data_IF_929048570172
#
_entry.id   IF_929048570172
#
_cell.length_a   1.000
_cell.length_b   1.000
_cell.length_c   1.000
_cell.angle_alpha   90.00
_cell.angle_beta   90.00
_cell.angle_gamma   90.00
#
_symmetry.space_group_name_H-M   'P 1'
#
loop_
_entity.id
_entity.type
_entity.pdbx_description
1 polymer ?
#
# COMPACT_ATOMS: atom_id res chain seq x y z
N UNK A 1 -21.81 25.55 42.91
CA UNK A 1 -21.29 24.42 42.86
C UNK A 1 -21.90 23.48 41.69
N UNK A 2 -22.26 23.99 40.63
CA UNK A 2 -22.10 23.29 39.05
C UNK A 2 -21.22 23.21 37.98
N UNK A 3 -20.67 24.43 38.46
CA UNK A 3 -19.41 24.94 37.71
C UNK A 3 -18.22 23.58 37.29
N UNK A 4 -17.93 22.90 38.35
CA UNK A 4 -16.96 22.21 39.14
C UNK A 4 -17.00 20.64 38.58
N UNK A 5 -18.34 20.30 38.47
CA UNK A 5 -18.85 19.08 37.33
C UNK A 5 -18.66 19.00 35.73
N UNK A 6 -18.84 20.13 35.12
CA UNK A 6 -18.55 20.45 34.03
C UNK A 6 -17.31 20.37 34.01
N UNK A 7 -16.42 20.56 34.78
CA UNK A 7 -14.54 20.34 34.16
C UNK A 7 -14.21 19.16 34.11
N UNK A 8 -14.96 17.90 35.13
CA UNK A 8 -15.06 16.88 35.20
C UNK A 8 -15.32 16.08 33.80
N UNK A 9 -16.25 16.19 33.22
CA UNK A 9 -16.97 15.61 32.21
C UNK A 9 -16.14 15.51 31.05
N UNK A 10 -15.09 17.23 31.14
CA UNK A 10 -14.33 17.32 29.46
C UNK A 10 -13.11 16.63 29.90
N UNK A 11 -12.58 16.19 30.75
CA UNK A 11 -11.49 15.22 31.09
C UNK A 11 -12.02 13.53 30.82
N UNK A 12 -12.81 13.32 31.04
CA UNK A 12 -13.12 11.96 30.79
C UNK A 12 -13.92 11.35 29.26
N UNK A 13 -13.46 12.56 28.47
CA UNK A 13 -14.15 12.16 27.18
C UNK A 13 -12.83 12.39 25.88
N UNK A 14 -12.01 12.49 26.58
CA UNK A 14 -10.75 11.89 25.00
C UNK A 14 -9.81 11.39 26.53
N UNK A 15 -9.67 10.09 25.85
CA UNK A 15 -8.99 9.80 24.46
C UNK A 15 -9.57 8.41 23.89
N UNK A 16 -10.33 8.37 22.93
CA UNK A 16 -11.25 7.31 22.27
C UNK A 16 -10.42 7.36 20.66
N UNK A 17 -10.08 7.77 20.37
CA UNK A 17 -9.10 7.91 19.18
C UNK A 17 -7.88 7.64 18.79
N UNK A 18 -7.56 6.33 19.66
CA UNK A 18 -6.64 5.20 18.69
C UNK A 18 -7.25 4.24 18.80
N UNK A 19 -8.30 3.97 18.17
CA UNK A 19 -8.92 3.02 17.33
C UNK A 19 -7.82 2.43 15.92
N UNK A 20 -7.14 1.47 16.21
CA UNK A 20 -6.18 1.26 15.12
C UNK A 20 -6.65 1.73 13.68
N UNK A 21 -5.56 2.56 12.99
CA UNK A 21 -5.83 2.41 11.49
C UNK A 21 -5.57 0.90 11.06
N UNK A 22 -6.53 0.11 11.06
CA UNK A 22 -6.84 -1.10 10.60
C UNK A 22 -7.06 -0.62 8.65
N UNK A 23 -5.90 -0.11 8.38
CA UNK A 23 -6.50 0.12 6.98
C UNK A 23 -7.35 -0.71 6.75
N UNK A 24 -8.71 -0.54 6.32
CA UNK A 24 -9.95 -1.71 5.58
C UNK A 24 -9.28 -1.22 4.11
N UNK A 25 -8.10 -2.12 3.58
CA UNK A 25 -8.55 -2.98 2.67
C UNK A 25 -9.45 -3.80 2.65
N UNK A 26 -10.79 -3.31 2.21
CA UNK A 26 -11.64 -3.98 1.36
C UNK A 26 -11.10 -5.11 0.16
N UNK A 27 -10.71 -6.51 0.36
CA UNK A 27 -10.65 -7.28 -0.54
C UNK A 27 -12.14 -7.41 -1.62
N UNK A 28 -11.88 -6.45 -2.21
CA UNK A 28 -13.40 -7.05 -2.91
C UNK A 28 -13.65 -8.31 -3.47
N UNK A 29 -14.51 -9.27 -3.56
CA UNK A 29 -14.66 -10.43 -3.45
C UNK A 29 -15.36 -10.65 -4.42
N UNK A 30 -15.78 -9.51 -5.58
CA UNK A 30 -16.15 -9.27 -6.88
C UNK A 30 -15.52 -10.12 -7.75
N UNK A 31 -15.65 -11.04 -8.28
CA UNK A 31 -14.68 -11.88 -9.65
C UNK A 31 -14.84 -11.37 -10.49
N UNK A 32 -15.98 -10.13 -10.83
CA UNK A 32 -16.01 -9.40 -11.96
C UNK A 32 -15.03 -8.29 -12.33
N UNK A 33 -14.25 -8.18 -11.10
CA UNK A 33 -13.49 -6.39 -11.05
C UNK A 33 -12.37 -6.99 -11.87
N UNK A 34 -11.90 -8.38 -11.74
CA UNK A 34 -10.58 -9.45 -12.18
C UNK A 34 -10.49 -9.65 -13.48
N UNK A 35 -11.56 -9.31 -14.34
CA UNK A 35 -11.61 -9.96 -15.41
C UNK A 35 -10.54 -9.38 -16.66
N UNK A 36 -10.53 -8.34 -16.29
CA UNK A 36 -9.37 -7.25 -17.22
C UNK A 36 -7.86 -6.73 -16.28
N UNK A 37 -7.99 -7.75 -15.30
CA UNK A 37 -6.40 -7.35 -14.43
C UNK A 37 -5.43 -8.22 -15.09
N UNK A 38 -4.51 -7.43 -15.59
CA UNK A 38 -3.18 -8.47 -15.83
C UNK A 38 -2.06 -7.99 -14.81
N UNK A 39 -1.79 -7.37 -13.87
CA UNK A 39 -1.17 -7.28 -13.35
C UNK A 39 -1.77 -7.87 -11.23
N UNK A 40 -0.72 -8.79 -11.11
CA UNK A 40 -1.50 -9.35 -9.38
C UNK A 40 -0.22 -8.68 -8.44
N UNK A 41 -0.40 -7.92 -7.58
CA UNK A 41 0.23 -7.83 -6.71
C UNK A 41 -0.18 -7.89 -5.20
N UNK A 42 0.50 -8.59 -4.07
CA UNK A 42 0.27 -8.39 -3.02
C UNK A 42 1.23 -8.05 -1.73
N UNK A 43 1.10 -6.90 -1.55
CA UNK A 43 1.92 -6.72 -0.57
C UNK A 43 2.24 -7.33 0.84
N UNK A 44 3.27 -7.62 1.51
CA UNK A 44 3.59 -8.06 2.85
C UNK A 44 2.16 -7.19 4.30
N UNK A 45 1.87 -7.56 5.06
CA UNK A 45 1.00 -7.02 5.79
C UNK A 45 1.57 -7.38 7.01
N UNK A 46 1.55 -6.50 8.11
CA UNK A 46 1.93 -4.99 7.67
C UNK A 46 3.22 -4.50 7.44
N UNK A 47 3.06 -3.01 6.45
CA UNK A 47 4.41 -2.86 5.79
C UNK A 47 4.86 -2.24 6.78
N UNK A 48 6.14 -2.46 7.85
CA UNK A 48 6.92 -2.06 8.90
C UNK A 48 7.87 -0.80 8.22
N UNK A 49 7.64 0.47 8.98
CA UNK A 49 8.67 1.73 8.81
C UNK A 49 9.93 1.36 9.44
N UNK A 50 10.73 1.95 8.43
CA UNK A 50 12.55 1.80 8.79
C UNK A 50 13.03 0.15 8.72
N UNK A 51 12.17 -0.67 7.80
CA UNK A 51 12.42 -1.63 7.32
C UNK A 51 12.57 -2.48 5.47
N UNK A 52 13.40 -2.48 5.09
CA UNK A 52 13.25 -2.89 3.36
C UNK A 52 11.92 -3.58 3.10
N UNK A 53 11.10 -3.27 2.06
CA UNK A 53 10.62 -4.29 1.81
C UNK A 53 10.50 -4.54 0.27
N UNK A 54 9.96 -5.70 -0.03
CA UNK A 54 9.82 -5.69 -1.77
C UNK A 54 8.49 -5.28 -2.05
N UNK A 55 8.24 -4.57 -3.34
CA UNK A 55 7.22 -4.21 -4.35
C UNK A 55 7.06 -4.75 -5.44
N UNK A 56 6.37 -6.09 -5.55
CA UNK A 56 6.50 -7.21 -6.58
C UNK A 56 4.78 -7.55 -7.30
N UNK A 57 5.15 -7.30 -8.09
CA UNK A 57 4.16 -7.88 -9.29
C UNK A 57 4.44 -8.96 -10.09
N UNK A 58 3.34 -10.11 -10.43
CA UNK A 58 3.68 -10.80 -10.96
C UNK A 58 2.40 -10.47 -12.83
N UNK A 59 2.56 -11.45 -13.50
CA UNK A 59 1.46 -10.59 -14.44
C UNK A 59 1.57 -12.42 -15.26
N UNK A 60 -0.06 -12.77 -16.21
CA UNK A 60 0.00 -13.76 -16.81
C UNK A 60 0.18 -13.25 -18.31
N UNK A 61 0.63 -12.24 -18.68
CA UNK A 61 0.87 -11.49 -19.80
C UNK A 61 2.49 -12.14 -20.64
N UNK A 62 2.41 -12.92 -21.61
CA UNK A 62 3.51 -13.56 -22.30
C UNK A 62 4.52 -12.96 -22.28
N UNK A 63 5.94 -13.51 -21.66
CA UNK A 63 6.89 -12.68 -21.54
C UNK A 63 7.68 -11.82 -23.04
N UNK A 64 7.38 -12.33 -23.89
CA UNK A 64 7.81 -12.08 -25.46
C UNK A 64 6.83 -10.92 -26.03
N UNK A 65 5.77 -10.55 -25.39
CA UNK A 65 5.13 -9.36 -25.31
C UNK A 65 5.22 -8.22 -24.45
N UNK A 66 6.12 -8.95 -23.72
CA UNK A 66 6.49 -7.58 -22.65
C UNK A 66 7.33 -6.60 -23.66
N UNK A 67 6.60 -5.34 -23.58
CA UNK A 67 7.98 -4.33 -24.02
C UNK A 67 8.91 -3.68 -22.78
N UNK A 68 7.79 -3.10 -21.84
CA UNK A 68 8.76 -2.52 -20.79
C UNK A 68 7.80 -2.82 -19.32
N UNK A 69 8.04 -2.55 -17.80
CA UNK A 69 7.18 -2.73 -16.82
C UNK A 69 8.24 -1.30 -16.29
N UNK A 70 7.08 -0.20 -15.61
CA UNK A 70 8.06 0.81 -14.73
C UNK A 70 6.62 0.59 -13.18
N UNK A 71 6.85 0.81 -11.53
CA UNK A 71 6.41 1.67 -10.94
C UNK A 71 6.31 3.05 -10.73
N UNK A 72 5.36 3.41 -10.66
CA UNK A 72 5.31 4.91 -10.16
C UNK A 72 5.15 4.86 -9.00
N UNK A 73 6.09 5.69 -8.06
CA UNK A 73 6.17 5.38 -6.91
C UNK A 73 6.41 6.98 -6.11
N UNK A 74 5.89 7.19 -5.09
CA UNK A 74 6.57 8.36 -4.16
C UNK A 74 6.29 7.87 -3.01
N UNK A 75 6.72 8.84 -1.67
CA UNK A 75 6.62 8.72 -0.24
C UNK A 75 5.85 10.17 0.17
N UNK A 76 5.37 10.24 0.85
CA UNK A 76 4.99 11.67 1.46
C UNK A 76 5.74 13.16 1.81
N UNK A 77 7.33 12.35 1.80
CA UNK A 77 7.97 13.72 1.78
C UNK A 77 8.36 13.67 0.09
N UNK A 78 7.76 13.24 -0.87
CA UNK A 78 8.27 13.51 -2.31
C UNK A 78 6.69 14.48 -2.97
N UNK A 79 7.23 15.44 -3.36
CA UNK A 79 6.24 16.28 -4.13
C UNK A 79 5.53 15.45 -4.99
N UNK A 80 6.25 14.63 -6.24
CA UNK A 80 5.55 13.55 -7.08
C UNK A 80 6.33 12.82 -7.29
N UNK A 81 5.17 11.80 -8.05
CA UNK A 81 5.74 9.96 -8.36
C UNK A 81 6.85 10.38 -9.43
N UNK A 82 7.93 9.28 -8.95
CA UNK A 82 9.31 9.13 -9.39
C UNK A 82 8.90 7.53 -10.59
N UNK A 83 9.26 7.44 -11.50
CA UNK A 83 9.09 6.39 -12.40
C UNK A 83 10.56 5.39 -12.56
N UNK A 84 10.08 3.51 -11.68
CA UNK A 84 11.12 2.94 -11.94
C UNK A 84 10.97 2.01 -13.03
N UNK A 85 11.94 1.44 -14.22
CA UNK A 85 11.88 0.66 -14.90
C UNK A 85 12.06 -0.75 -13.87
N UNK A 86 11.44 -1.38 -14.15
CA UNK A 86 11.35 -3.19 -13.22
C UNK A 86 11.90 -4.06 -14.82
N UNK A 87 12.46 -4.87 -14.25
CA UNK A 87 13.04 -6.12 -14.96
C UNK A 87 12.11 -7.38 -14.59
N UNK A 88 11.45 -8.20 -14.97
CA UNK A 88 11.18 -9.40 -15.05
C UNK A 88 12.66 -10.51 -14.88
N UNK A 89 11.90 -11.26 -13.45
CA UNK A 89 13.01 -12.72 -13.48
C UNK A 89 11.91 -13.63 -13.50
N UNK A 90 11.89 -14.16 -14.20
CA UNK A 90 10.83 -15.58 -14.19
C UNK A 90 9.25 -14.99 -13.93
N UNK A 91 9.20 -14.35 -14.42
CA UNK A 91 7.40 -13.32 -14.34
C UNK A 91 7.59 -12.78 -12.81
N UNK A 92 8.45 -12.67 -12.02
CA UNK A 92 8.40 -11.20 -10.94
C UNK A 92 8.79 -10.37 -12.02
N UNK A 93 8.34 -9.34 -11.42
CA UNK A 93 8.70 -7.73 -11.29
C UNK A 93 8.81 -7.29 -10.00
N UNK A 94 10.22 -7.00 -9.67
CA UNK A 94 10.32 -6.72 -8.23
C UNK A 94 11.17 -5.52 -8.07
N UNK A 95 10.75 -4.45 -6.96
CA UNK A 95 11.21 -3.45 -6.96
C UNK A 95 11.95 -3.62 -4.78
N UNK A 96 12.89 -3.17 -4.89
CA UNK A 96 13.60 -3.38 -3.69
C UNK A 96 13.49 -1.45 -2.74
N UNK A 97 12.63 -1.89 -1.84
CA UNK A 97 12.11 -0.17 -1.01
C UNK A 97 13.29 -0.32 -0.27
N UNK A 98 14.04 0.65 -0.27
CA UNK A 98 14.78 0.71 1.14
C UNK A 98 14.53 2.33 1.69
N UNK A 99 14.28 2.37 3.39
CA UNK A 99 13.80 3.72 3.51
C UNK A 99 14.83 4.38 3.77
N UNK A 100 16.35 4.06 4.11
CA UNK A 100 17.18 4.54 3.99
C UNK A 100 17.11 6.03 2.66
N UNK A 101 16.87 5.27 1.16
CA UNK A 101 17.35 6.15 0.33
C UNK A 101 15.61 6.75 0.10
N UNK A 102 14.64 6.30 0.81
CA UNK A 102 13.13 6.67 0.43
C UNK A 102 12.50 7.07 1.44
N UNK A 103 12.85 7.94 2.27
CA UNK A 103 12.33 8.01 3.74
C UNK A 103 11.03 8.54 3.40
N UNK A 104 9.79 8.09 4.61
CA UNK A 104 8.35 8.72 4.76
C UNK A 104 8.07 7.54 5.66
N UNK A 105 6.19 7.79 5.80
CA UNK A 105 5.91 7.13 6.66
C UNK A 105 4.67 6.72 6.00
N UNK A 106 4.15 7.21 4.91
CA UNK A 106 3.69 6.69 3.71
C UNK A 106 4.03 6.41 2.35
N UNK A 107 3.68 5.27 1.86
CA UNK A 107 4.15 4.69 0.46
C UNK A 107 2.84 5.49 -0.42
N UNK A 108 2.98 5.46 -1.14
CA UNK A 108 1.72 5.41 -2.86
C UNK A 108 2.68 5.12 -3.96
N UNK A 109 2.10 4.65 -4.46
CA UNK A 109 2.19 3.79 -5.71
C UNK A 109 1.49 2.79 -6.85
N UNK A 110 1.72 2.85 -8.13
CA UNK A 110 1.13 1.84 -9.09
C UNK A 110 2.11 1.91 -10.24
N UNK A 111 1.55 0.42 -10.78
CA UNK A 111 2.23 -0.11 -12.46
C UNK A 111 1.57 -0.06 -13.40
N UNK A 112 2.67 0.06 -14.16
CA UNK A 112 2.37 0.42 -15.79
C UNK A 112 3.02 -0.89 -16.56
N UNK A 113 2.51 -1.71 -17.41
CA UNK A 113 3.31 -2.49 -18.50
C UNK A 113 2.79 -2.15 -19.70
N UNK A 114 3.70 -1.78 -20.38
CA UNK A 114 3.78 -1.86 -21.87
C UNK A 114 3.89 -2.78 -22.58
N UNK A 115 2.58 -3.50 -22.94
CA UNK A 115 3.00 -4.58 -24.16
C UNK A 115 2.75 -4.26 -25.58
N UNK A 116 3.40 -4.85 -26.73
CA UNK A 116 2.89 -5.10 -28.14
C UNK A 116 1.35 -4.53 -27.92
N UNK A 117 0.63 -5.41 -27.11
CA UNK A 117 -1.07 -5.05 -27.91
C UNK A 117 -1.72 -4.38 -27.04
N UNK A 118 -0.63 -3.05 -26.26
CA UNK A 118 -1.37 -1.71 -25.26
C UNK A 118 -0.27 -1.52 -23.71
N UNK A 119 -1.26 -0.96 -23.19
CA UNK A 119 -0.91 -0.51 -21.80
C UNK A 119 -2.05 -1.26 -20.66
N UNK A 120 -1.03 -1.61 -19.54
CA UNK A 120 -1.98 -2.45 -18.43
C UNK A 120 -1.53 -1.57 -17.31
N UNK A 121 -2.88 -1.04 -16.44
CA UNK A 121 -2.50 -0.10 -15.37
C UNK A 121 -2.80 -1.45 -14.22
N UNK A 122 -2.41 -1.30 -13.09
CA UNK A 122 -2.39 -1.76 -11.85
C UNK A 122 -2.30 -1.49 -10.28
N UNK A 123 -2.90 -1.39 -9.29
CA UNK A 123 -4.41 -1.27 -9.48
C UNK A 123 -5.72 -0.64 -9.99
N UNK A 124 -6.79 -0.88 -10.28
CA UNK A 124 -7.71 -0.41 -10.82
C UNK A 124 -8.86 -0.41 -9.79
N UNK A 125 -9.46 0.57 -9.81
CA UNK A 125 -10.60 0.63 -8.91
C UNK A 125 -12.50 -0.19 -9.63
N UNK A 126 -12.77 -0.04 -9.17
CA UNK A 126 -14.66 -0.87 -9.63
C UNK A 126 -14.79 -0.38 -10.70
N UNK A 127 -14.62 1.09 -11.11
CA UNK A 127 -14.86 1.53 -12.61
C UNK A 127 -13.77 1.83 -13.21
N UNK A 128 -12.91 0.62 -13.31
CA UNK A 128 -11.88 0.57 -13.80
C UNK A 128 -10.57 1.65 -13.99
N UNK A 129 -10.41 2.64 -13.00
CA UNK A 129 -9.74 3.80 -13.71
C UNK A 129 -8.25 3.18 -12.45
N UNK A 130 -7.10 3.53 -12.68
CA UNK A 130 -6.10 3.59 -12.24
C UNK A 130 -6.25 4.04 -10.57
N UNK A 131 -5.93 3.47 -9.48
CA UNK A 131 -6.06 3.44 -8.41
C UNK A 131 -5.20 3.01 -7.94
N UNK A 132 -4.14 4.37 -7.19
CA UNK A 132 -2.86 3.55 -6.78
C UNK A 132 -2.84 2.93 -5.21
N UNK A 133 -2.07 2.50 -4.69
CA UNK A 133 -1.69 2.13 -3.89
C UNK A 133 -1.32 2.66 -2.54
N UNK A 134 -1.89 2.96 -1.72
CA UNK A 134 -1.63 4.22 -0.44
C UNK A 134 -1.55 3.23 0.69
N UNK A 135 -0.61 3.13 1.54
CA UNK A 135 0.46 2.04 2.47
C UNK A 135 0.69 3.21 3.44
N UNK A 136 0.07 3.18 4.84
CA UNK A 136 0.74 3.61 6.16
C UNK A 136 2.00 2.91 6.36
N UNK A 137 2.93 2.82 6.68
CA UNK A 137 4.17 2.02 7.15
C UNK A 137 3.94 2.30 9.02
N UNK A 138 3.80 1.05 9.78
CA UNK A 138 3.44 0.96 11.01
C UNK A 138 5.09 0.86 11.84
N UNK A 139 4.97 1.09 13.02
CA UNK A 139 5.90 1.08 14.17
C UNK A 139 5.79 -0.53 14.09
N UNK A 140 6.87 -1.04 14.01
CA UNK A 140 7.07 -2.87 14.34
C UNK A 140 6.92 -2.68 16.02
N UNK A 141 7.35 -1.78 16.86
CA UNK A 141 7.42 -1.86 18.31
C UNK A 141 5.80 -1.86 18.83
N UNK A 142 5.32 -0.53 18.09
CA UNK A 142 3.85 -0.17 18.55
C UNK A 142 3.01 -1.99 18.11
N UNK A 143 3.19 -1.88 17.18
CA UNK A 143 2.21 -3.34 16.47
C UNK A 143 2.24 -4.31 17.53
N UNK A 144 3.42 -5.09 17.95
CA UNK A 144 3.99 -6.49 18.99
C UNK A 144 3.17 -5.51 20.26
N UNK A 145 3.28 -4.56 20.54
CA UNK A 145 2.52 -3.90 21.77
C UNK A 145 1.16 -4.32 21.91
N UNK A 146 0.70 -4.22 20.18
CA UNK A 146 -1.02 -4.14 20.26
C UNK A 146 -1.33 -5.73 19.96
N UNK A 147 -0.80 -5.96 19.18
CA UNK A 147 -0.73 -8.04 19.24
C UNK A 147 -0.90 -8.38 20.33
N UNK A 148 0.17 -7.87 20.97
CA UNK A 148 0.44 -8.78 22.31
C UNK A 148 -0.60 -8.64 23.48
N UNK A 149 -1.30 -7.29 23.42
CA UNK A 149 -2.88 -7.16 24.27
C UNK A 149 -3.90 -7.52 23.47
N UNK A 150 -4.45 -7.88 22.30
CA UNK A 150 -5.24 -8.56 21.78
C UNK A 150 -5.38 -9.82 22.00
N UNK A 151 -3.81 -10.62 21.78
CA UNK A 151 -3.62 -12.16 22.21
C UNK A 151 -3.94 -12.28 23.52
N UNK A 152 -4.06 -11.78 24.39
CA UNK A 152 -4.47 -11.78 26.15
C UNK A 152 -6.10 -12.03 26.23
#
# INVERSE_FOLDING_TARGET
MIKKYILFIITFILPIITSGQIEKQVRDTNPGLYKNQRLYHSPPKPLFKNRKHNIDFITDIPQDSILSASLFFKTNVMTYYREFKISNEHGLFRFHYDPKTYPGTHLEYYFIMKTQDGLHGSPIDDNGDLSPVKKLLIDPIQYYKQQSRLNK
#
